data_IF_536074934319
#
_entry.id   IF_536074934319
#
_cell.length_a   1.000
_cell.length_b   1.000
_cell.length_c   1.000
_cell.angle_alpha   90.00
_cell.angle_beta   90.00
_cell.angle_gamma   90.00
#
_symmetry.space_group_name_H-M   'P 1'
#
loop_
_entity.id
_entity.type
_entity.pdbx_description
1 polymer ?
#
# COMPACT_ATOMS: atom_id res chain seq x y z
N UNK A 1 -7.73 78.36 -11.90
CA UNK A 1 -7.88 77.24 -11.04
C UNK A 1 -8.78 76.18 -11.81
N UNK A 2 -8.41 74.89 -11.86
CA UNK A 2 -7.18 74.04 -11.07
C UNK A 2 -8.09 73.26 -10.36
N UNK A 3 -8.75 72.21 -10.08
CA UNK A 3 -8.23 70.82 -10.33
C UNK A 3 -9.22 70.08 -10.55
N UNK A 4 -8.24 68.91 -11.46
CA UNK A 4 -8.83 67.80 -11.98
C UNK A 4 -9.21 66.52 -11.02
N UNK A 5 -10.42 66.05 -10.68
CA UNK A 5 -10.62 64.93 -10.36
C UNK A 5 -10.55 63.55 -11.20
N UNK A 6 -9.85 62.57 -11.68
CA UNK A 6 -9.41 61.61 -12.29
C UNK A 6 -10.62 60.71 -11.43
N UNK A 7 -11.80 60.56 -12.08
CA UNK A 7 -12.21 59.16 -11.78
C UNK A 7 -11.79 57.88 -12.34
N UNK A 8 -10.86 56.94 -11.56
CA UNK A 8 -10.31 56.03 -12.25
C UNK A 8 -11.54 54.34 -12.15
N UNK A 9 -12.02 54.16 -12.73
CA UNK A 9 -12.90 53.01 -12.89
C UNK A 9 -12.20 51.69 -12.96
N UNK A 10 -11.76 51.53 -11.96
CA UNK A 10 -11.70 49.63 -11.78
C UNK A 10 -12.67 48.70 -12.10
N UNK A 11 -12.24 48.23 -13.53
CA UNK A 11 -13.11 47.14 -14.05
C UNK A 11 -12.94 46.34 -13.17
N UNK A 12 -13.83 45.57 -11.85
CA UNK A 12 -13.21 43.93 -11.34
C UNK A 12 -14.10 42.86 -12.16
N UNK A 13 -13.12 42.73 -12.73
CA UNK A 13 -13.37 41.42 -13.22
C UNK A 13 -13.44 40.29 -12.63
N UNK A 14 -14.86 40.34 -11.41
CA UNK A 14 -14.87 39.03 -10.53
C UNK A 14 -15.06 37.92 -11.22
N UNK A 15 -13.70 37.29 -11.89
CA UNK A 15 -13.80 35.19 -12.22
C UNK A 15 -14.61 34.80 -11.04
N UNK A 16 -16.24 34.51 -11.24
CA UNK A 16 -17.02 33.56 -10.16
C UNK A 16 -16.38 32.09 -10.67
N UNK A 17 -14.95 32.05 -9.81
CA UNK A 17 -14.72 30.51 -9.25
C UNK A 17 -15.77 29.87 -9.10
N UNK A 18 -16.56 29.24 -9.71
CA UNK A 18 -17.54 28.36 -9.66
C UNK A 18 -16.95 27.25 -8.68
N UNK A 19 -16.45 27.25 -8.04
CA UNK A 19 -16.40 26.07 -6.98
C UNK A 19 -17.72 24.95 -7.08
N UNK A 20 -17.35 23.98 -7.85
CA UNK A 20 -18.36 23.02 -8.10
C UNK A 20 -18.65 22.33 -6.61
N UNK A 21 -19.94 21.96 -6.34
CA UNK A 21 -19.73 21.75 -4.84
C UNK A 21 -19.32 20.43 -5.04
N UNK A 22 -17.69 20.36 -3.72
CA UNK A 22 -17.13 19.46 -3.74
C UNK A 22 -18.93 18.02 -3.04
N UNK A 23 -18.55 17.02 -4.03
CA UNK A 23 -19.61 16.07 -3.73
C UNK A 23 -18.60 15.58 -2.31
N UNK A 24 -19.00 15.17 -1.55
CA UNK A 24 -18.18 14.36 -0.38
C UNK A 24 -18.11 12.95 -0.49
N UNK A 25 -17.22 12.55 -1.22
CA UNK A 25 -16.60 11.00 -1.32
C UNK A 25 -16.96 10.48 -0.50
N UNK A 26 -17.58 9.28 -0.21
CA UNK A 26 -17.66 8.22 0.90
C UNK A 26 -17.00 7.55 0.93
N UNK A 27 -15.75 6.62 1.26
CA UNK A 27 -15.42 5.17 1.42
C UNK A 27 -16.06 4.20 1.10
N UNK A 28 -16.64 3.11 -0.07
CA UNK A 28 -16.63 2.31 -0.10
C UNK A 28 -16.08 1.15 0.77
N UNK A 29 -16.90 0.38 1.63
CA UNK A 29 -16.24 -0.49 2.93
C UNK A 29 -16.86 -1.58 2.94
N UNK A 30 -17.99 -2.06 1.92
CA UNK A 30 -18.64 -2.37 2.09
C UNK A 30 -17.66 -4.39 1.75
N UNK A 31 -18.63 -5.50 1.85
CA UNK A 31 -17.47 -6.88 1.64
C UNK A 31 -16.74 -7.00 0.41
N UNK A 32 -17.47 -6.70 -0.60
CA UNK A 32 -17.24 -6.99 -2.13
C UNK A 32 -17.76 -5.27 -2.70
N UNK A 33 -16.97 -4.70 -3.28
CA UNK A 33 -16.94 -3.34 -3.70
C UNK A 33 -18.35 -3.43 -4.87
N UNK A 34 -19.28 -2.71 -5.02
CA UNK A 34 -20.03 -2.53 -6.07
C UNK A 34 -20.31 -0.79 -6.91
N UNK A 35 -19.44 -0.70 -6.57
CA UNK A 35 -19.13 0.84 -7.23
C UNK A 35 -19.14 0.69 -8.63
N UNK A 36 -19.61 1.51 -9.11
CA UNK A 36 -19.77 2.20 -10.54
C UNK A 36 -19.56 3.28 -10.97
N UNK A 37 -18.92 3.75 -12.21
CA UNK A 37 -19.14 4.94 -12.95
C UNK A 37 -20.28 5.44 -12.91
N UNK A 38 -20.94 6.51 -12.66
CA UNK A 38 -22.18 7.06 -12.72
C UNK A 38 -22.45 7.86 -14.66
N UNK A 39 -21.24 8.11 -14.90
CA UNK A 39 -20.62 8.72 -16.15
C UNK A 39 -19.29 8.70 -16.53
N UNK A 40 -19.23 8.56 -17.92
CA UNK A 40 -17.36 9.20 -18.30
C UNK A 40 -16.91 10.55 -17.20
N UNK A 41 -15.94 10.54 -16.50
CA UNK A 41 -15.14 11.41 -16.09
C UNK A 41 -13.87 11.89 -17.20
N UNK A 42 -13.65 12.88 -17.02
CA UNK A 42 -12.20 13.32 -17.59
C UNK A 42 -11.03 12.05 -16.86
N UNK A 43 -10.37 11.90 -17.68
CA UNK A 43 -9.12 11.19 -17.21
C UNK A 43 -7.33 11.68 -17.40
N UNK A 44 -6.84 11.57 -16.78
CA UNK A 44 -5.54 12.13 -16.96
C UNK A 44 -4.74 11.61 -18.23
N UNK A 45 -4.02 12.03 -18.66
CA UNK A 45 -3.17 11.65 -19.76
C UNK A 45 -2.24 10.85 -18.71
N UNK A 46 -1.56 9.31 -19.18
CA UNK A 46 -0.77 7.93 -18.91
C UNK A 46 0.76 9.07 -17.97
N UNK A 47 0.69 9.00 -16.78
CA UNK A 47 1.29 9.38 -15.84
C UNK A 47 2.25 8.17 -15.75
N UNK A 48 3.85 8.64 -15.07
CA UNK A 48 4.96 8.18 -14.96
C UNK A 48 4.74 7.18 -13.15
N UNK A 49 4.76 5.52 -13.11
CA UNK A 49 5.02 5.13 -12.18
C UNK A 49 5.22 5.82 -10.98
N UNK A 50 5.20 5.80 -9.54
CA UNK A 50 5.05 6.15 -7.61
C UNK A 50 6.90 5.87 -8.34
N UNK A 51 7.42 6.89 -7.61
CA UNK A 51 9.12 6.78 -7.71
C UNK A 51 9.28 6.38 -6.25
N UNK A 52 9.68 4.98 -5.97
CA UNK A 52 10.04 4.92 -4.68
C UNK A 52 9.03 3.79 -3.90
N UNK A 53 9.03 3.35 -2.59
CA UNK A 53 7.79 3.56 -1.62
C UNK A 53 8.28 4.24 -0.54
N UNK A 54 6.99 4.39 -0.04
CA UNK A 54 7.43 5.40 1.48
C UNK A 54 7.78 4.84 2.44
N UNK A 55 9.11 5.28 3.34
CA UNK A 55 9.82 4.55 4.14
C UNK A 55 8.56 3.53 5.05
N UNK A 56 8.37 2.95 4.72
CA UNK A 56 7.29 1.90 5.37
C UNK A 56 7.97 1.50 6.69
N UNK A 57 6.91 1.74 8.20
CA UNK A 57 7.47 1.59 9.41
C UNK A 57 7.72 -0.18 9.97
N UNK A 58 8.81 -0.85 10.39
CA UNK A 58 8.80 -2.16 11.09
C UNK A 58 7.44 -2.27 11.73
N UNK A 59 6.77 -3.38 12.18
CA UNK A 59 5.75 -3.67 12.88
C UNK A 59 6.02 -3.65 14.45
N UNK A 60 5.61 -2.43 15.14
CA UNK A 60 5.90 -2.57 16.66
C UNK A 60 5.73 -1.30 17.11
N UNK A 61 6.44 -0.97 18.16
CA UNK A 61 6.40 0.29 18.86
C UNK A 61 7.33 0.51 19.59
N UNK A 62 8.15 1.85 19.27
CA UNK A 62 9.28 2.75 19.72
C UNK A 62 10.38 1.86 19.67
N UNK A 63 10.70 1.59 18.80
CA UNK A 63 11.43 0.33 18.40
C UNK A 63 13.10 0.92 17.89
N UNK A 64 13.90 -0.16 18.62
CA UNK A 64 15.07 0.02 18.75
C UNK A 64 16.20 -0.19 17.19
N UNK A 65 17.03 0.80 16.59
CA UNK A 65 17.56 0.25 15.63
C UNK A 65 19.00 0.24 15.82
N UNK A 66 19.87 -0.89 15.17
CA UNK A 66 21.18 -1.28 15.37
C UNK A 66 21.61 -0.92 13.47
N UNK A 67 22.67 -0.85 13.31
CA UNK A 67 23.30 0.00 11.88
C UNK A 67 25.05 -1.10 11.90
N UNK A 68 24.64 -2.07 11.31
CA UNK A 68 26.24 -2.62 10.90
C UNK A 68 26.09 -4.00 12.51
N UNK A 69 25.16 -4.10 13.11
CA UNK A 69 25.11 -4.63 14.76
C UNK A 69 25.63 -4.18 15.67
N UNK A 70 25.52 -2.77 15.62
CA UNK A 70 25.93 -1.69 16.76
C UNK A 70 24.27 -1.12 17.07
N UNK A 71 23.93 -1.28 18.19
CA UNK A 71 22.50 -0.41 18.71
C UNK A 71 22.80 1.08 19.04
N UNK A 72 21.63 1.81 18.42
CA UNK A 72 21.79 2.79 18.66
C UNK A 72 20.73 3.33 19.79
N UNK A 73 21.46 4.28 21.02
CA UNK A 73 21.11 4.11 22.31
C UNK A 73 19.81 5.05 22.38
N UNK A 74 19.58 6.26 21.83
CA UNK A 74 18.82 7.21 21.86
C UNK A 74 18.15 7.69 20.80
N UNK A 75 18.45 6.38 19.66
CA UNK A 75 17.32 6.56 18.55
C UNK A 75 16.19 5.58 18.39
N UNK A 76 15.23 5.98 18.38
CA UNK A 76 13.90 5.11 18.44
C UNK A 76 12.97 5.37 17.06
N UNK A 77 12.23 4.72 16.48
CA UNK A 77 11.15 4.49 15.31
C UNK A 77 9.75 4.63 16.30
N UNK A 78 9.16 6.19 16.56
CA UNK A 78 8.06 6.64 16.74
C UNK A 78 6.98 6.65 15.36
N UNK A 79 6.30 5.11 15.43
CA UNK A 79 5.63 5.29 14.19
C UNK A 79 4.08 5.30 13.99
N UNK A 80 3.57 5.61 15.42
CA UNK A 80 1.91 5.74 15.53
C UNK A 80 1.51 7.20 14.89
N UNK A 81 0.44 6.97 14.28
CA UNK A 81 0.02 8.55 13.39
C UNK A 81 -1.23 8.58 13.98
N UNK A 82 -2.34 9.46 14.22
CA UNK A 82 -3.72 9.90 14.48
C UNK A 82 -4.63 10.43 12.95
N UNK A 83 -5.84 9.78 12.79
CA UNK A 83 -6.94 10.04 11.79
C UNK A 83 -6.41 11.72 11.34
N UNK A 84 -6.27 12.58 12.69
CA UNK A 84 -6.79 14.15 12.39
C UNK A 84 -5.24 14.41 11.80
N UNK A 85 -4.25 13.59 11.63
CA UNK A 85 -2.85 14.53 11.41
C UNK A 85 -2.20 13.85 10.38
N UNK A 86 -2.65 12.86 9.96
CA UNK A 86 -2.32 12.68 8.25
C UNK A 86 -1.60 13.56 7.00
N UNK A 87 -2.19 14.53 7.19
CA UNK A 87 -1.27 15.59 6.32
C UNK A 87 -2.20 15.65 5.04
N UNK A 88 -1.27 15.90 4.00
CA UNK A 88 -2.18 16.00 2.62
C UNK A 88 -1.27 14.65 2.02
N UNK A 89 -2.46 14.25 0.93
CA UNK A 89 -1.93 13.21 0.10
C UNK A 89 -1.10 13.70 -0.86
N UNK A 90 0.16 13.14 -0.85
CA UNK A 90 1.07 13.79 -1.82
C UNK A 90 1.39 12.08 -2.87
N UNK A 91 1.03 12.09 -4.62
CA UNK A 91 1.34 10.84 -5.39
C UNK A 91 2.78 10.67 -5.41
N UNK A 92 3.32 9.83 -4.84
CA UNK A 92 4.86 9.57 -4.68
C UNK A 92 5.34 9.69 -6.41
N UNK A 93 5.98 10.59 -7.26
CA UNK A 93 6.22 10.94 -8.27
C UNK A 93 7.82 11.79 -8.01
N UNK A 94 8.35 12.08 -6.69
CA UNK A 94 9.46 12.80 -6.35
C UNK A 94 10.40 12.00 -5.42
N UNK A 95 11.74 11.92 -6.01
CA UNK A 95 13.03 11.64 -5.09
C UNK A 95 12.74 12.96 -3.69
N UNK A 96 12.49 14.09 -3.75
CA UNK A 96 12.32 15.09 -3.08
C UNK A 96 11.30 14.85 -2.00
N UNK A 97 10.32 14.16 -2.58
CA UNK A 97 9.31 13.82 -1.14
C UNK A 97 9.63 12.54 -0.63
N UNK A 98 10.35 11.63 -1.25
CA UNK A 98 10.50 10.50 -0.21
C UNK A 98 11.82 11.02 0.85
N UNK A 99 12.85 11.65 0.42
CA UNK A 99 13.78 12.14 1.14
C UNK A 99 13.37 13.23 2.49
N UNK A 100 12.40 13.94 1.84
CA UNK A 100 11.19 15.05 3.17
C UNK A 100 10.64 14.22 4.00
N UNK A 101 9.91 12.96 3.46
CA UNK A 101 9.16 11.68 4.76
C UNK A 101 10.32 11.24 5.15
N UNK A 102 11.87 10.73 4.45
CA UNK A 102 12.36 10.15 5.43
C UNK A 102 13.70 11.00 6.47
N UNK A 103 13.08 12.44 6.19
CA UNK A 103 13.72 13.71 7.18
C UNK A 103 12.71 13.68 8.48
N UNK A 104 11.17 13.18 7.90
CA UNK A 104 9.98 13.74 8.77
C UNK A 104 9.75 15.26 8.52
N UNK A 105 10.10 15.80 7.67
CA UNK A 105 9.49 17.23 6.87
C UNK A 105 8.43 17.60 6.40
N UNK A 106 7.61 16.34 5.56
CA UNK A 106 6.82 16.28 4.63
C UNK A 106 5.49 16.76 5.43
N UNK A 107 4.62 17.11 5.05
CA UNK A 107 3.07 17.56 5.48
C UNK A 107 2.31 16.20 5.75
N UNK A 108 2.85 15.28 4.66
CA UNK A 108 2.26 13.54 4.38
C UNK A 108 3.22 13.38 5.42
N UNK A 109 2.14 12.25 7.14
CA UNK A 109 2.24 11.53 7.59
C UNK A 109 2.27 9.93 7.34
N UNK A 110 3.11 9.09 7.50
CA UNK A 110 3.17 7.80 7.41
C UNK A 110 3.19 7.10 8.56
N UNK A 111 2.96 5.91 8.91
CA UNK A 111 2.70 5.06 10.33
C UNK A 111 1.49 4.06 10.76
N UNK A 112 1.64 3.28 11.70
CA UNK A 112 0.63 2.59 12.08
C UNK A 112 -0.65 3.38 12.88
N UNK A 113 -1.74 2.66 12.83
CA UNK A 113 -2.92 3.41 13.36
C UNK A 113 -3.42 2.09 13.55
N UNK A 114 -4.04 1.86 14.91
CA UNK A 114 -4.98 0.64 15.21
C UNK A 114 -6.86 1.28 15.05
N UNK A 115 -6.92 0.34 14.63
CA UNK A 115 -8.63 0.37 13.84
C UNK A 115 -9.43 -0.65 14.81
N UNK A 116 -10.53 -0.77 15.26
CA UNK A 116 -11.54 -1.85 15.98
C UNK A 116 -12.14 -2.51 15.06
N UNK A 117 -11.88 -2.66 13.71
CA UNK A 117 -12.61 -3.43 12.40
C UNK A 117 -11.90 -3.51 11.20
N UNK A 118 -10.80 -3.31 11.25
CA UNK A 118 -9.70 -3.17 10.71
C UNK A 118 -8.43 -3.34 11.04
N UNK A 119 -8.22 -3.52 12.74
CA UNK A 119 -6.48 -3.87 13.21
C UNK A 119 -6.09 -2.72 12.74
N UNK A 120 -4.56 -3.27 13.36
CA UNK A 120 -3.67 -2.36 12.13
C UNK A 120 -3.16 -2.04 10.93
N UNK A 121 -3.46 -0.85 10.95
CA UNK A 121 -3.07 -0.06 8.78
C UNK A 121 -1.65 0.59 9.36
N UNK A 122 -1.02 0.38 8.13
CA UNK A 122 0.02 1.44 7.71
C UNK A 122 -0.33 1.89 6.76
N UNK A 123 -0.23 3.22 6.79
CA UNK A 123 -0.63 4.78 6.13
C UNK A 123 0.33 4.87 4.81
N UNK A 124 1.33 3.74 4.71
CA UNK A 124 2.16 3.87 3.60
C UNK A 124 1.95 2.86 2.52
N UNK A 125 1.61 1.79 3.31
CA UNK A 125 0.81 1.00 2.00
C UNK A 125 -0.50 1.26 1.87
N UNK A 126 -1.19 2.03 2.41
CA UNK A 126 -2.64 2.37 2.00
C UNK A 126 -2.09 2.89 0.65
N UNK A 127 -1.28 4.80 0.78
CA UNK A 127 -0.83 5.34 0.16
C UNK A 127 -0.56 5.15 -1.53
N UNK A 128 0.61 4.29 -0.79
CA UNK A 128 1.85 3.27 -1.93
C UNK A 128 0.60 2.40 -2.68
N UNK A 129 -0.57 1.85 -2.74
CA UNK A 129 -0.82 0.73 -3.42
C UNK A 129 -2.12 1.69 -3.87
N UNK A 130 -2.81 2.83 -3.14
CA UNK A 130 -3.44 3.89 -4.05
C UNK A 130 -3.20 4.25 -4.97
N UNK A 131 -2.02 5.11 -5.41
CA UNK A 131 -0.71 5.80 -5.86
C UNK A 131 -0.58 4.37 -6.94
N UNK A 132 -0.39 3.60 -6.78
CA UNK A 132 -0.37 2.30 -8.03
C UNK A 132 -1.79 2.12 -8.71
N UNK A 133 -2.78 2.00 -7.90
CA UNK A 133 -3.92 2.39 -8.71
C UNK A 133 -4.73 2.78 -9.50
N UNK A 134 -3.90 4.68 -8.93
CA UNK A 134 -4.18 5.43 -9.84
C UNK A 134 -3.39 5.38 -11.53
N UNK A 135 -2.21 5.18 -10.99
CA UNK A 135 -0.73 4.63 -12.05
C UNK A 135 -1.48 4.11 -13.21
N UNK A 136 -1.70 2.59 -12.53
CA UNK A 136 -2.77 1.84 -13.26
C UNK A 136 -4.14 2.11 -14.61
N UNK A 137 -4.54 2.69 -13.98
CA UNK A 137 -5.66 3.25 -14.40
C UNK A 137 -5.16 4.35 -15.29
N UNK A 138 -4.38 5.57 -15.16
CA UNK A 138 -4.27 6.36 -16.24
C UNK A 138 -3.69 5.28 -17.77
N UNK A 139 -2.85 3.93 -17.22
CA UNK A 139 -2.37 3.62 -17.91
C UNK A 139 -3.18 2.42 -18.83
N UNK A 140 -4.34 2.17 -18.46
CA UNK A 140 -5.42 1.19 -18.87
C UNK A 140 -6.35 1.64 -19.30
N UNK A 141 -7.44 2.46 -19.28
CA UNK A 141 -8.34 3.06 -19.82
C UNK A 141 -7.81 3.40 -21.18
N UNK A 142 -6.92 4.11 -21.32
CA UNK A 142 -7.06 4.66 -22.72
C UNK A 142 -6.71 3.23 -24.14
N UNK A 143 -6.24 2.25 -23.20
CA UNK A 143 -5.62 1.15 -23.96
C UNK A 143 -6.45 0.01 -23.91
N UNK A 144 -7.24 -0.10 -22.81
CA UNK A 144 -8.39 -1.32 -22.55
C UNK A 144 -8.93 -1.74 -23.96
N UNK A 145 -8.70 -3.00 -24.45
CA UNK A 145 -8.97 -3.93 -25.15
C UNK A 145 -8.21 -4.27 -26.03
N UNK A 146 -6.95 -3.57 -25.79
CA UNK A 146 -6.14 -3.73 -26.69
C UNK A 146 -4.55 -5.18 -26.12
N UNK A 147 -4.07 -5.73 -27.10
CA UNK A 147 -2.64 -6.50 -26.47
C UNK A 147 -1.83 -5.15 -26.77
N UNK A 148 -1.06 -5.14 -24.99
CA UNK A 148 0.09 -4.44 -24.63
C UNK A 148 0.63 -5.26 -23.79
N UNK A 149 1.70 -4.60 -22.68
CA UNK A 149 2.44 -4.93 -22.45
C UNK A 149 3.14 -3.58 -21.23
N UNK A 150 3.16 -3.57 -19.84
CA UNK A 150 3.22 -2.96 -19.10
C UNK A 150 4.55 -3.12 -18.07
N UNK A 151 6.01 -2.83 -18.94
CA UNK A 151 7.40 -3.38 -17.73
C UNK A 151 7.12 -2.26 -16.28
N UNK A 152 7.57 -2.98 -15.63
CA UNK A 152 7.09 -2.49 -14.00
C UNK A 152 9.11 -2.67 -13.96
N UNK A 153 9.87 -1.59 -12.53
CA UNK A 153 10.81 -1.57 -12.05
C UNK A 153 11.07 -3.31 -11.41
N UNK A 154 12.57 -3.76 -10.94
CA UNK A 154 12.71 -5.18 -10.81
C UNK A 154 12.65 -5.33 -9.19
N UNK A 155 12.02 -6.27 -8.94
CA UNK A 155 12.00 -6.64 -7.55
C UNK A 155 12.26 -8.12 -7.24
N UNK A 156 13.55 -8.47 -6.82
CA UNK A 156 14.06 -10.09 -7.67
C UNK A 156 13.81 -10.38 -8.89
N UNK A 157 12.41 -10.34 -9.18
CA UNK A 157 11.89 -11.03 -10.46
C UNK A 157 11.79 -9.76 -11.41
N UNK A 158 12.09 -10.11 -12.65
CA UNK A 158 11.98 -9.23 -13.52
C UNK A 158 10.32 -8.97 -13.47
N UNK A 159 9.29 -8.07 -13.87
CA UNK A 159 7.81 -7.71 -13.35
C UNK A 159 7.31 -7.05 -14.31
N UNK A 160 6.47 -7.53 -15.05
CA UNK A 160 5.58 -7.23 -15.83
C UNK A 160 3.90 -7.11 -15.97
N UNK A 161 3.17 -6.17 -16.50
CA UNK A 161 2.06 -6.73 -16.52
C UNK A 161 1.40 -7.08 -18.22
N UNK A 162 0.68 -8.00 -18.54
CA UNK A 162 1.10 -8.56 -20.16
C UNK A 162 -0.63 -8.16 -20.27
N UNK A 163 -1.23 -7.79 -20.84
CA UNK A 163 -2.76 -7.49 -21.62
C UNK A 163 -2.95 -7.99 -22.95
N UNK A 164 -4.46 -9.29 -22.56
CA UNK A 164 -4.95 -9.50 -23.77
C UNK A 164 -5.84 -9.04 -24.48
N UNK A 165 -5.95 -9.25 -25.87
CA UNK A 165 -7.08 -8.18 -26.44
C UNK A 165 -8.13 -8.88 -26.24
N UNK A 166 -9.47 -8.32 -25.68
CA UNK A 166 -10.79 -8.61 -25.74
C UNK A 166 -11.81 -7.61 -26.00
N UNK A 167 -12.73 -7.99 -26.48
CA UNK A 167 -13.95 -7.22 -26.85
C UNK A 167 -14.46 -6.27 -25.59
N UNK A 168 -13.83 -4.78 -25.30
CA UNK A 168 -14.50 -4.12 -24.39
C UNK A 168 -16.23 -3.89 -24.16
N UNK A 169 -16.64 -3.85 -22.93
CA UNK A 169 -18.36 -3.23 -22.82
C UNK A 169 -18.49 -2.46 -23.67
N UNK A 170 -19.93 -2.32 -24.32
CA UNK A 170 -20.44 -0.86 -25.57
C UNK A 170 -20.24 0.05 -24.92
N UNK A 171 -20.62 0.15 -23.09
CA UNK A 171 -21.14 1.38 -22.52
C UNK A 171 -19.90 2.28 -22.32
N UNK A 172 -19.62 3.17 -22.29
CA UNK A 172 -18.48 3.81 -22.26
C UNK A 172 -18.29 4.17 -20.50
N UNK A 173 -19.55 3.63 -19.35
CA UNK A 173 -19.56 3.90 -18.27
C UNK A 173 -18.56 2.60 -17.62
N UNK A 174 -19.00 1.30 -18.43
CA UNK A 174 -18.57 0.42 -17.60
C UNK A 174 -17.27 -0.21 -18.75
N UNK A 175 -16.61 -0.04 -19.55
CA UNK A 175 -15.22 0.29 -19.79
C UNK A 175 -14.69 1.32 -18.58
N UNK A 176 -14.86 2.18 -18.42
CA UNK A 176 -13.78 2.79 -17.09
C UNK A 176 -14.42 2.21 -15.55
N UNK A 177 -15.16 1.81 -15.69
CA UNK A 177 -15.50 1.04 -14.46
C UNK A 177 -14.68 -0.61 -14.45
N UNK A 178 -14.82 -0.98 -15.29
CA UNK A 178 -13.64 -2.46 -15.60
C UNK A 178 -12.06 -2.42 -15.64
N UNK A 179 -11.89 -0.60 -16.76
CA UNK A 179 -10.44 0.13 -16.25
C UNK A 179 -10.31 -0.16 -14.35
N UNK A 180 -11.01 0.86 -14.02
CA UNK A 180 -10.85 0.76 -12.46
C UNK A 180 -10.34 -0.77 -11.63
N UNK A 181 -11.87 -1.19 -11.88
CA UNK A 181 -11.37 -2.66 -11.29
C UNK A 181 -10.13 -3.22 -11.27
N UNK A 182 -9.70 -3.48 -12.45
CA UNK A 182 -8.75 -3.65 -13.20
C UNK A 182 -7.20 -3.49 -12.41
N UNK A 183 -7.34 -1.87 -12.33
CA UNK A 183 -6.26 -1.71 -11.93
C UNK A 183 -6.35 -1.34 -10.43
N UNK A 184 -6.98 -1.49 -9.91
CA UNK A 184 -7.10 -1.65 -8.17
C UNK A 184 -6.91 -3.85 -8.30
N UNK A 185 -7.04 -4.06 -8.34
CA UNK A 185 -6.44 -5.59 -8.49
C UNK A 185 -5.43 -5.97 -8.85
N UNK A 186 -4.88 -4.98 -10.18
CA UNK A 186 -3.55 -5.36 -10.25
C UNK A 186 -2.51 -4.52 -9.78
N UNK A 187 -2.88 -3.48 -8.95
CA UNK A 187 -2.06 -3.02 -7.89
C UNK A 187 -1.93 -3.66 -6.84
N UNK A 188 -2.97 -4.32 -6.11
CA UNK A 188 -3.15 -5.16 -4.90
C UNK A 188 -2.05 -6.47 -5.08
N UNK A 189 -2.09 -7.25 -6.03
CA UNK A 189 -1.17 -8.07 -6.46
C UNK A 189 0.36 -7.92 -7.08
N UNK A 190 0.05 -6.21 -6.93
CA UNK A 190 1.37 -5.97 -7.18
C UNK A 190 2.32 -5.67 -5.84
N UNK A 191 1.23 -5.13 -4.76
CA UNK A 191 1.67 -5.02 -3.52
C UNK A 191 1.87 -6.54 -2.47
N UNK A 192 1.06 -7.34 -3.51
CA UNK A 192 1.38 -9.24 -2.49
C UNK A 192 2.52 -9.60 -3.10
N UNK A 193 3.22 -9.05 -4.27
CA UNK A 193 4.30 -9.70 -4.73
C UNK A 193 5.66 -8.87 -4.12
N UNK A 194 5.42 -7.76 -3.90
CA UNK A 194 6.51 -6.82 -3.02
C UNK A 194 6.30 -7.47 -1.25
N UNK A 195 5.58 -8.03 -0.63
CA UNK A 195 5.75 -8.80 0.64
C UNK A 195 6.39 -9.90 0.44
N UNK A 196 6.58 -10.62 -0.72
CA UNK A 196 7.23 -11.77 -1.28
C UNK A 196 8.23 -11.83 -2.07
N UNK A 197 8.63 -10.55 -2.28
CA UNK A 197 10.05 -10.08 -2.77
C UNK A 197 11.00 -9.96 -1.63
N UNK A 198 10.60 -8.69 -0.26
CA UNK A 198 10.89 -8.71 0.94
C UNK A 198 11.04 -9.86 1.92
N UNK A 199 10.48 -11.10 2.28
CA UNK A 199 10.74 -12.18 2.53
C UNK A 199 11.93 -12.95 2.06
N UNK A 200 12.18 -12.91 0.87
CA UNK A 200 12.93 -13.81 0.03
C UNK A 200 14.46 -12.59 -0.34
N UNK A 201 14.24 -11.61 0.52
CA UNK A 201 15.91 -11.24 0.38
C UNK A 201 15.93 -9.98 -0.53
N UNK A 202 14.40 -9.07 -0.50
CA UNK A 202 14.90 -7.81 -1.68
C UNK A 202 15.71 -6.83 -0.63
N UNK A 203 16.99 -6.26 -1.12
CA UNK A 203 17.08 -5.23 -0.53
C UNK A 203 17.34 -3.85 -1.34
N UNK A 204 16.32 -2.77 -0.48
CA UNK A 204 16.26 -1.47 -0.93
C UNK A 204 16.99 -0.49 -0.88
N UNK A 205 18.09 -0.95 0.77
CA UNK A 205 19.33 -0.42 0.76
C UNK A 205 20.25 -0.98 1.44
N UNK A 206 21.38 -1.61 0.37
CA UNK A 206 22.62 -2.26 0.47
C UNK A 206 23.13 -2.69 2.37
N UNK A 207 22.89 -3.08 2.58
CA UNK A 207 23.56 -3.89 4.00
C UNK A 207 21.72 -4.12 4.59
N UNK A 208 21.29 -3.61 4.51
CA UNK A 208 19.89 -3.24 5.06
C UNK A 208 19.08 -4.18 5.32
N UNK A 209 18.85 -4.94 5.56
CA UNK A 209 17.54 -6.28 5.09
C UNK A 209 16.28 -5.78 5.11
N UNK A 210 15.13 -6.24 4.06
CA UNK A 210 14.02 -6.09 4.56
C UNK A 210 12.86 -6.89 4.94
N UNK A 211 13.51 -7.94 5.45
CA UNK A 211 13.05 -9.18 5.67
C UNK A 211 12.33 -9.29 6.95
N UNK A 212 12.41 -8.22 7.77
CA UNK A 212 11.58 -7.41 9.00
C UNK A 212 9.91 -7.00 8.69
N UNK A 213 10.10 -6.56 7.48
CA UNK A 213 9.03 -6.15 7.16
C UNK A 213 7.88 -7.07 6.23
N UNK A 214 8.69 -7.65 5.59
CA UNK A 214 8.03 -8.89 4.86
C UNK A 214 6.72 -9.78 5.60
N UNK A 215 5.81 -9.46 5.01
CA UNK A 215 4.53 -10.47 5.12
C UNK A 215 3.93 -9.89 6.65
N UNK A 216 4.33 -8.33 7.35
CA UNK A 216 3.65 -8.03 8.59
C UNK A 216 2.22 -7.65 8.70
N UNK A 217 1.33 -8.49 9.65
CA UNK A 217 0.32 -8.81 10.59
C UNK A 217 -0.51 -7.56 9.29
N UNK A 218 -0.19 -6.52 9.16
CA UNK A 218 -1.16 -5.30 8.66
C UNK A 218 -1.00 -4.92 6.96
N UNK A 219 -0.20 -5.27 6.49
CA UNK A 219 0.54 -4.55 5.15
C UNK A 219 -0.51 -4.78 4.11
N UNK A 220 -0.87 -6.17 4.01
CA UNK A 220 -1.72 -6.53 2.87
C UNK A 220 -3.05 -6.62 2.90
N UNK A 221 -3.54 -6.05 4.71
CA UNK A 221 -4.88 -5.23 4.54
C UNK A 221 -4.43 -3.97 4.57
N UNK A 222 -3.87 -3.37 4.94
CA UNK A 222 -3.69 -1.58 4.17
C UNK A 222 -3.45 -1.76 2.85
N UNK A 223 -3.02 -2.60 1.93
CA UNK A 223 -2.47 -2.56 0.63
C UNK A 223 -4.00 -2.80 -0.12
N UNK A 224 -5.02 -3.47 0.65
CA UNK A 224 -6.04 -3.69 0.19
C UNK A 224 -7.40 -2.51 0.12
N UNK A 225 -7.06 -1.56 1.29
CA UNK A 225 -7.56 -0.90 1.77
C UNK A 225 -7.53 0.79 0.83
N UNK A 226 -6.09 0.82 0.33
CA UNK A 226 -5.57 1.89 -0.57
C UNK A 226 -6.06 1.65 -1.65
N UNK A 227 -6.02 0.17 -2.30
CA UNK A 227 -6.46 -0.09 -3.77
C UNK A 227 -7.87 0.75 -3.95
N UNK A 228 -8.78 0.30 -2.42
CA UNK A 228 -10.16 0.03 -2.88
C UNK A 228 -10.35 1.66 -2.29
N UNK A 229 -9.98 2.25 -2.01
CA UNK A 229 -9.72 3.73 -1.75
C UNK A 229 -9.32 4.31 -3.39
N UNK A 230 -8.37 4.18 -3.65
CA UNK A 230 -8.22 4.63 -5.01
C UNK A 230 -9.36 4.42 -6.23
N UNK A 231 -10.05 3.02 -6.42
CA UNK A 231 -10.73 2.52 -6.75
C UNK A 231 -12.39 3.49 -6.52
N UNK A 232 -12.39 4.07 -5.21
CA UNK A 232 -13.66 5.08 -5.10
C UNK A 232 -13.24 6.45 -5.90
N UNK A 233 -12.20 7.10 -5.33
CA UNK A 233 -11.79 8.04 -5.99
C UNK A 233 -11.78 8.00 -7.41
N UNK A 234 -11.84 6.94 -8.02
CA UNK A 234 -11.80 7.29 -9.97
C UNK A 234 -13.25 7.48 -10.08
N UNK A 235 -13.75 6.10 -9.47
CA UNK A 235 -15.07 5.69 -10.20
C UNK A 235 -15.88 7.03 -9.66
N UNK A 236 -16.25 7.95 -8.54
CA UNK A 236 -16.43 9.43 -8.50
C UNK A 236 -15.84 10.69 -9.25
N UNK A 237 -14.49 9.86 -10.16
CA UNK A 237 -14.41 11.17 -10.94
C UNK A 237 -13.63 11.90 -11.15
N UNK A 238 -12.59 11.44 -9.77
CA UNK A 238 -11.32 12.20 -9.40
C UNK A 238 -9.90 11.81 -10.04
N UNK A 239 -9.97 11.11 -11.48
CA UNK A 239 -8.81 10.92 -12.18
C UNK A 239 -8.49 11.73 -13.36
N UNK A 240 -9.35 13.09 -13.42
CA UNK A 240 -9.30 14.47 -14.22
C UNK A 240 -8.02 15.15 -13.71
N UNK A 241 -7.06 14.78 -12.87
CA UNK A 241 -5.66 15.17 -12.71
C UNK A 241 -5.20 14.87 -11.46
N UNK A 242 -4.09 15.18 -11.30
CA UNK A 242 -3.18 14.67 -9.91
C UNK A 242 -3.81 15.44 -8.83
N UNK A 243 -4.02 16.78 -8.86
CA UNK A 243 -4.70 17.35 -8.22
C UNK A 243 -6.01 17.32 -7.43
N UNK A 244 -6.36 16.52 -8.17
CA UNK A 244 -8.17 16.05 -8.02
C UNK A 244 -7.94 14.72 -7.24
N UNK A 245 -7.06 13.69 -7.65
CA UNK A 245 -6.84 12.33 -6.77
C UNK A 245 -6.00 12.75 -5.71
N UNK A 246 -5.02 13.51 -5.49
CA UNK A 246 -4.64 13.72 -4.51
C UNK A 246 -5.68 14.27 -3.21
N UNK A 247 -6.13 15.25 -3.76
CA UNK A 247 -7.57 15.99 -2.55
C UNK A 247 -8.54 14.93 -2.72
N UNK A 248 -9.06 13.91 -3.12
CA UNK A 248 -9.77 12.87 -3.06
C UNK A 248 -9.03 12.10 -1.81
N UNK A 249 -8.12 11.46 -2.23
CA UNK A 249 -7.31 10.82 -1.11
C UNK A 249 -7.50 11.38 0.35
N UNK A 250 -6.76 12.65 0.61
CA UNK A 250 -6.78 13.23 1.41
C UNK A 250 -7.93 13.11 2.34
N UNK A 251 -9.49 13.34 1.73
CA UNK A 251 -10.62 13.10 2.09
C UNK A 251 -10.87 12.03 2.66
N UNK A 252 -10.48 10.63 1.66
CA UNK A 252 -11.29 9.19 1.51
C UNK A 252 -10.51 8.47 2.94
N UNK A 253 -9.09 9.21 2.89
CA UNK A 253 -8.86 8.13 3.65
C UNK A 253 -8.84 8.55 5.03
N UNK A 254 -8.60 9.20 5.81
CA UNK A 254 -9.07 9.71 7.29
C UNK A 254 -10.77 9.42 7.45
N UNK A 255 -11.55 9.59 6.57
CA UNK A 255 -12.88 8.93 6.69
C UNK A 255 -12.88 7.20 6.73
N UNK A 256 -12.70 6.76 5.89
CA UNK A 256 -12.60 4.88 6.00
C UNK A 256 -11.74 4.71 7.32
N UNK A 257 -10.59 5.10 7.84
CA UNK A 257 -10.16 5.26 9.12
C UNK A 257 -11.13 5.15 10.25
N UNK A 258 -12.00 6.61 10.38
CA UNK A 258 -13.20 6.59 11.39
C UNK A 258 -14.37 5.66 11.00
N UNK A 259 -14.89 5.05 9.79
CA UNK A 259 -15.44 4.21 9.59
C UNK A 259 -15.34 2.93 10.11
N UNK A 260 -13.92 2.61 10.25
CA UNK A 260 -13.14 1.29 10.67
C UNK A 260 -12.78 1.32 12.30
N UNK A 261 -13.53 2.93 12.90
CA UNK A 261 -13.12 2.69 14.04
C UNK A 261 -11.34 3.18 14.67
N UNK A 262 -11.20 3.95 13.99
CA UNK A 262 -9.94 4.45 14.58
C UNK A 262 -9.31 4.91 16.00
N UNK A 263 -8.48 4.40 16.50
CA UNK A 263 -8.31 4.85 17.88
C UNK A 263 -7.16 5.73 17.80
N UNK A 264 -7.49 6.17 19.10
CA UNK A 264 -6.12 7.42 19.35
C UNK A 264 -4.74 6.95 19.44
N UNK A 265 -3.92 7.62 19.26
CA UNK A 265 -2.28 7.81 19.85
C UNK A 265 -2.38 6.34 21.13
N UNK A 266 -2.77 6.63 22.00
CA UNK A 266 -2.92 6.19 23.24
C UNK A 266 -3.40 4.56 23.32
N UNK A 267 -4.49 4.86 22.34
CA UNK A 267 -5.37 3.47 22.11
C UNK A 267 -4.75 2.76 21.19
N UNK A 268 -3.90 3.35 20.06
CA UNK A 268 -3.01 2.42 19.11
C UNK A 268 -1.74 2.14 20.02
N UNK A 269 -0.96 2.80 20.80
CA UNK A 269 0.19 2.55 21.23
C UNK A 269 -0.42 1.01 22.39
N UNK A 270 -1.33 1.40 23.34
CA UNK A 270 -2.09 -0.23 24.04
C UNK A 270 -1.59 -0.82 23.66
N UNK A 271 -2.26 -1.45 22.06
CA UNK A 271 -2.36 -2.25 21.35
C UNK A 271 -1.15 -3.07 21.46
N UNK A 272 -0.15 -2.32 20.23
CA UNK A 272 0.77 -2.09 20.30
C UNK A 272 1.50 -3.11 21.53
N UNK A 273 1.38 -2.36 22.45
CA UNK A 273 1.83 -3.14 24.40
C UNK A 273 1.59 -4.29 24.32
N UNK A 274 -0.01 -4.43 23.92
CA UNK A 274 -0.90 -6.00 24.58
C UNK A 274 -0.30 -7.01 23.53
N UNK A 275 0.42 -6.92 22.38
CA UNK A 275 1.39 -7.58 21.42
C UNK A 275 2.80 -7.81 21.87
N UNK A 276 3.19 -7.43 22.38
CA UNK A 276 4.68 -7.13 22.43
C UNK A 276 5.09 -8.72 23.08
N UNK A 277 6.17 -9.32 22.71
CA UNK A 277 6.58 -10.58 22.85
C UNK A 277 5.53 -11.65 22.25
N UNK A 278 4.28 -11.08 21.73
CA UNK A 278 3.32 -12.41 20.73
C UNK A 278 3.41 -12.13 19.25
N UNK A 279 3.44 -11.09 18.79
CA UNK A 279 3.23 -10.44 17.28
C UNK A 279 4.61 -9.34 16.88
N UNK A 280 5.43 -8.99 18.24
CA UNK A 280 6.48 -8.32 18.08
C UNK A 280 7.37 -8.28 18.73
N UNK A 281 8.34 -7.99 19.15
CA UNK A 281 9.46 -8.28 20.45
C UNK A 281 10.31 -6.40 20.81
N UNK A 282 9.92 -6.18 21.37
CA UNK A 282 10.87 -4.86 22.03
C UNK A 282 12.34 -5.08 22.54
N UNK A 283 12.08 -6.10 22.44
CA UNK A 283 13.92 -6.64 23.00
C UNK A 283 14.85 -6.19 22.04
N UNK A 284 13.99 -6.65 20.51
CA UNK A 284 14.96 -6.83 19.36
C UNK A 284 14.96 -5.50 18.69
N UNK A 285 15.49 -5.19 17.21
CA UNK A 285 16.15 -3.96 16.84
C UNK A 285 16.16 -4.06 15.43
N UNK A 286 15.55 -3.39 14.63
CA UNK A 286 15.49 -3.24 13.38
C UNK A 286 17.03 -3.11 12.90
N UNK A 287 17.51 -4.17 12.27
CA UNK A 287 16.51 -4.94 10.87
C UNK A 287 16.33 -6.64 11.23
N UNK A 288 16.45 -6.61 13.30
CA UNK A 288 16.39 -8.13 13.00
C UNK A 288 14.77 -9.11 12.07
N UNK A 289 14.97 -9.70 11.34
CA UNK A 289 13.76 -10.24 11.09
C UNK A 289 12.73 -10.57 12.17
N UNK A 290 13.29 -11.27 12.88
CA UNK A 290 12.31 -11.76 14.15
C UNK A 290 11.66 -10.99 15.39
N UNK A 291 12.16 -9.55 15.07
CA UNK A 291 11.11 -8.07 15.79
C UNK A 291 10.11 -8.50 15.32
N UNK A 292 9.30 -8.86 14.61
CA UNK A 292 8.21 -9.32 13.70
C UNK A 292 8.17 -10.75 14.09
N UNK A 293 7.76 -11.45 15.04
CA UNK A 293 7.17 -12.54 15.43
C UNK A 293 5.87 -13.05 14.78
N UNK A 294 4.66 -12.28 14.85
CA UNK A 294 3.91 -12.84 13.86
C UNK A 294 3.35 -12.29 12.10
N UNK A 295 3.28 -13.04 11.29
CA UNK A 295 3.21 -12.45 10.14
C UNK A 295 2.18 -13.38 9.59
N UNK A 296 0.99 -12.53 8.39
CA UNK A 296 0.12 -13.03 7.57
C UNK A 296 0.70 -13.40 6.36
N UNK A 297 0.38 -14.48 6.07
CA UNK A 297 1.09 -15.10 5.19
C UNK A 297 -0.23 -15.20 3.74
N UNK A 298 -1.21 -15.12 4.32
CA UNK A 298 -2.10 -14.79 2.99
C UNK A 298 -2.28 -13.75 2.24
N UNK A 299 -1.60 -14.39 1.07
CA UNK A 299 -2.11 -13.53 -0.40
C UNK A 299 -3.17 -12.99 -0.91
N UNK A 300 -4.47 -12.95 -0.62
CA UNK A 300 -5.72 -13.09 -0.84
C UNK A 300 -6.05 -11.59 -0.70
N UNK A 301 -7.05 -11.32 -1.73
CA UNK A 301 -7.52 -10.00 -1.79
C UNK A 301 -8.85 -10.04 -0.66
N UNK A 302 -9.38 -11.99 -0.88
CA UNK A 302 -10.44 -11.70 -0.15
C UNK A 302 -10.29 -11.85 1.33
N UNK A 303 -9.61 -11.33 2.69
CA UNK A 303 -8.90 -11.09 3.75
C UNK A 303 -10.11 -10.15 4.65
N UNK A 304 -9.80 -10.80 5.95
CA UNK A 304 -9.76 -10.20 7.44
C UNK A 304 -8.75 -9.32 7.36
N UNK A 305 -8.49 -8.78 8.68
CA UNK A 305 -7.42 -8.15 9.07
C UNK A 305 -7.31 -9.10 10.31
N UNK A 306 -5.58 -9.43 10.65
CA UNK A 306 -4.85 -10.14 11.49
C UNK A 306 -5.74 -9.27 12.79
N UNK A 307 -6.07 -10.42 13.72
CA UNK A 307 -6.33 -10.19 14.74
C UNK A 307 -5.67 -11.26 15.91
N UNK A 308 -6.02 -10.63 17.16
CA UNK A 308 -5.31 -11.50 18.75
C UNK A 308 -6.82 -12.29 19.22
N UNK A 309 -8.20 -11.81 18.63
CA UNK A 309 -9.06 -12.12 19.76
C UNK A 309 -10.29 -13.12 18.91
N UNK A 310 -10.61 -13.77 19.76
CA UNK A 310 -11.63 -14.95 19.17
C UNK A 310 -12.89 -14.09 18.44
N UNK A 311 -13.30 -12.78 19.07
CA UNK A 311 -14.33 -12.21 18.60
C UNK A 311 -14.06 -12.05 17.34
N UNK A 312 -14.28 -12.57 16.13
CA UNK A 312 -13.91 -11.87 14.87
C UNK A 312 -15.06 -11.39 14.28
N UNK A 313 -16.47 -11.20 15.05
CA UNK A 313 -17.60 -10.87 14.63
C UNK A 313 -17.44 -9.32 14.33
N UNK A 314 -16.90 -8.65 14.63
CA UNK A 314 -16.50 -6.99 14.43
C UNK A 314 -15.64 -6.64 13.08
N UNK A 315 -14.72 -7.75 13.01
CA UNK A 315 -13.72 -7.37 11.59
C UNK A 315 -14.38 -7.42 10.37
N UNK A 316 -13.94 -6.22 10.08
CA UNK A 316 -14.50 -6.18 8.26
C UNK A 316 -13.44 -6.57 7.62
N UNK A 317 -14.63 -7.78 6.80
CA UNK A 317 -13.86 -8.40 5.68
C UNK A 317 -13.58 -7.33 4.56
N UNK A 318 -12.71 -7.54 3.81
CA UNK A 318 -12.69 -6.56 2.58
C UNK A 318 -12.77 -7.87 1.48
N UNK A 319 -12.70 -7.22 -0.06
CA UNK A 319 -12.01 -8.07 -0.85
C UNK A 319 -11.99 -7.34 -2.10
N UNK A 320 -11.38 -7.61 -3.42
CA UNK A 320 -11.87 -7.39 -4.60
C UNK A 320 -11.88 -8.12 -5.50
N UNK A 321 -13.11 -7.97 -6.37
CA UNK A 321 -13.89 -9.27 -7.20
C UNK A 321 -12.60 -9.40 -8.38
N UNK A 322 -12.11 -10.82 -8.26
CA UNK A 322 -12.02 -11.69 -9.83
C UNK A 322 -12.20 -11.80 -10.94
N UNK A 323 -13.79 -11.10 -10.99
CA UNK A 323 -15.05 -11.20 -12.00
C UNK A 323 -15.46 -10.04 -12.45
N UNK A 324 -15.60 -9.47 -12.37
CA UNK A 324 -16.35 -8.26 -12.87
C UNK A 324 -17.00 -8.18 -13.84
N UNK A 325 -18.58 -8.38 -14.28
CA UNK A 325 -19.54 -8.79 -14.90
C UNK A 325 -19.64 -9.29 -15.82
N UNK A 326 -18.96 -10.97 -15.32
CA UNK A 326 -18.79 -11.68 -15.99
C UNK A 326 -17.10 -11.71 -16.75
N UNK A 327 -16.35 -10.71 -17.17
CA UNK A 327 -14.69 -10.62 -17.33
C UNK A 327 -14.18 -10.97 -16.25
N UNK A 328 -13.66 -12.01 -16.27
CA UNK A 328 -12.18 -12.80 -15.08
C UNK A 328 -10.87 -11.75 -15.56
N UNK A 329 -10.55 -10.92 -14.66
CA UNK A 329 -9.92 -10.05 -14.34
C UNK A 329 -8.42 -10.31 -15.18
N UNK A 330 -8.07 -11.37 -14.36
CA UNK A 330 -6.45 -11.89 -14.67
C UNK A 330 -6.44 -12.77 -16.10
N UNK A 331 -6.98 -12.55 -16.71
CA UNK A 331 -7.28 -13.24 -18.47
C UNK A 331 -7.03 -11.72 -19.08
N UNK A 332 -7.67 -10.89 -18.83
CA UNK A 332 -7.10 -9.39 -19.46
C UNK A 332 -6.20 -8.67 -19.03
N UNK A 333 -5.29 -8.89 -17.49
CA UNK A 333 -4.93 -8.55 -17.35
C UNK A 333 -3.82 -9.30 -16.45
N UNK A 334 -2.77 -9.92 -16.86
CA UNK A 334 -1.83 -11.06 -16.02
C UNK A 334 -0.90 -9.99 -15.63
N UNK A 335 -0.29 -10.62 -14.24
CA UNK A 335 0.71 -10.16 -13.75
C UNK A 335 1.84 -11.06 -13.75
N UNK A 336 3.09 -10.97 -14.73
CA UNK A 336 4.18 -12.05 -15.11
C UNK A 336 5.50 -11.51 -14.16
N UNK A 337 6.09 -12.49 -13.51
CA UNK A 337 7.26 -12.51 -13.17
C UNK A 337 8.23 -13.33 -13.41
N UNK A 338 9.26 -12.76 -14.34
CA UNK A 338 9.75 -13.20 -14.90
C UNK A 338 11.23 -13.56 -14.48
N UNK A 339 12.31 -14.67 -14.43
CA UNK A 339 13.72 -14.77 -14.41
C UNK A 339 14.72 -13.43 -14.08
N UNK A 340 14.84 -13.17 -13.30
CA UNK A 340 15.88 -12.07 -12.56
C UNK A 340 17.16 -12.40 -12.12
N UNK A 341 18.25 -11.37 -12.29
CA UNK A 341 18.94 -11.26 -11.77
C UNK A 341 19.55 -12.12 -10.27
N UNK A 342 18.64 -11.22 -9.43
CA UNK A 342 18.78 -11.31 -7.99
C UNK A 342 17.58 -12.63 -7.69
N UNK A 343 18.10 -13.49 -7.74
CA UNK A 343 16.94 -14.44 -7.07
C UNK A 343 17.26 -15.99 -5.92
N UNK A 344 18.64 -15.27 -4.85
CA UNK A 344 19.47 -16.38 -4.76
C UNK A 344 18.48 -16.89 -3.63
N UNK A 345 17.41 -16.38 -2.92
CA UNK A 345 16.92 -17.06 -2.12
C UNK A 345 15.26 -17.59 -2.40
N UNK A 346 15.13 -16.94 -4.16
CA UNK A 346 13.97 -17.15 -4.57
C UNK A 346 13.80 -17.89 -5.32
N UNK A 347 12.55 -18.82 -5.67
CA UNK A 347 13.17 -20.48 -6.36
C UNK A 347 12.97 -19.94 -8.01
N UNK A 348 13.81 -20.49 -8.72
CA UNK A 348 13.73 -19.72 -10.51
C UNK A 348 12.41 -20.61 -11.22
N UNK A 349 11.65 -19.34 -11.54
CA UNK A 349 10.39 -20.50 -12.54
C UNK A 349 10.63 -20.49 -13.70
N UNK A 350 10.60 -21.82 -14.64
CA UNK A 350 11.02 -22.40 -15.47
C UNK A 350 10.36 -21.61 -17.07
N UNK A 351 9.26 -20.30 -16.68
CA UNK A 351 9.02 -19.37 -17.64
C UNK A 351 8.71 -17.77 -16.71
N UNK A 352 7.71 -18.22 -15.77
CA UNK A 352 7.73 -16.92 -15.35
C UNK A 352 6.14 -17.27 -13.94
N UNK A 353 6.13 -16.78 -13.09
CA UNK A 353 5.03 -16.96 -12.17
C UNK A 353 4.24 -15.67 -12.55
N UNK A 354 2.86 -15.91 -12.15
CA UNK A 354 1.97 -15.60 -11.72
C UNK A 354 1.30 -15.41 -10.51
N UNK A 355 -0.14 -14.70 -10.21
CA UNK A 355 -0.85 -14.48 -8.82
C UNK A 355 -1.27 -16.47 -8.05
N UNK A 356 -1.14 -16.78 -9.21
CA UNK A 356 -1.13 -18.14 -8.63
C UNK A 356 -0.44 -19.42 -8.06
N UNK A 357 1.07 -18.25 -8.26
CA UNK A 357 1.83 -19.37 -7.20
C UNK A 357 2.34 -18.20 -6.27
N UNK A 358 1.71 -17.74 -5.56
CA UNK A 358 1.85 -16.91 -4.49
C UNK A 358 1.62 -17.18 -3.39
N UNK A 359 0.36 -18.13 -3.14
CA UNK A 359 0.30 -18.73 -2.17
C UNK A 359 1.16 -20.04 -2.17
N UNK A 360 1.71 -20.45 -2.53
CA UNK A 360 2.90 -21.57 -2.89
C UNK A 360 4.02 -21.05 -2.75
N UNK A 361 4.56 -20.01 -2.93
CA UNK A 361 5.51 -19.09 -2.58
C UNK A 361 5.52 -18.65 -1.36
N UNK A 362 4.43 -17.94 -0.29
CA UNK A 362 3.95 -17.32 1.23
C UNK A 362 3.88 -18.81 1.86
N UNK A 363 3.63 -20.34 1.39
CA UNK A 363 3.21 -21.49 2.51
C UNK A 363 4.87 -21.68 2.76
N UNK A 364 5.94 -21.37 1.56
CA UNK A 364 7.16 -21.87 1.68
C UNK A 364 8.02 -21.25 2.64
N UNK A 365 7.55 -19.73 2.67
CA UNK A 365 7.80 -18.83 3.49
C UNK A 365 7.78 -19.45 5.15
N UNK A 366 6.31 -19.06 5.59
CA UNK A 366 5.69 -19.34 6.70
C UNK A 366 6.43 -20.60 7.58
N UNK A 367 6.53 -21.99 6.61
CA UNK A 367 7.15 -23.10 7.01
C UNK A 367 8.57 -22.67 7.62
N UNK A 368 9.45 -21.92 6.48
CA UNK A 368 10.94 -21.66 6.71
C UNK A 368 10.83 -20.59 8.61
N UNK A 369 9.86 -19.84 8.69
CA UNK A 369 9.89 -18.87 9.88
C UNK A 369 9.93 -19.74 10.82
N UNK A 370 8.45 -20.54 10.93
CA UNK A 370 7.91 -21.50 11.81
C UNK A 370 9.44 -22.12 12.22
N UNK A 371 10.16 -22.75 11.48
CA UNK A 371 11.36 -23.54 11.64
C UNK A 371 12.41 -22.64 12.66
N UNK A 372 13.11 -21.42 11.99
CA UNK A 372 13.51 -20.68 12.30
C UNK A 372 13.31 -19.80 13.86
N UNK A 373 11.83 -19.67 14.32
CA UNK A 373 11.78 -18.92 15.04
C UNK A 373 11.54 -20.13 16.26
N UNK A 374 11.15 -21.42 15.77
CA UNK A 374 11.13 -22.56 16.99
C UNK A 374 12.80 -22.55 17.28
N UNK A 375 14.15 -22.47 16.53
CA UNK A 375 15.42 -22.37 16.67
C UNK A 375 15.66 -21.18 17.29
N UNK A 376 15.24 -20.73 17.25
CA UNK A 376 15.56 -18.98 18.09
C UNK A 376 15.31 -19.22 19.39
N UNK A 377 13.86 -19.95 19.68
CA UNK A 377 13.14 -19.96 21.21
C UNK A 377 13.75 -21.21 22.37
N UNK A 378 14.59 -21.88 21.60
CA UNK A 378 14.99 -22.86 21.74
C UNK A 378 16.92 -22.94 22.35
N UNK A 379 17.27 -21.79 21.71
CA UNK A 379 18.53 -21.08 22.13
C UNK A 379 18.84 -20.66 23.93
N UNK A 380 19.75 -21.40 24.72
CA UNK A 380 19.85 -20.31 26.27
C UNK A 380 20.14 -19.13 25.68
N UNK A 381 20.02 -18.53 26.57
CA UNK A 381 20.49 -16.37 26.56
C UNK A 381 21.80 -16.59 26.53
N UNK A 382 22.87 -17.17 26.59
CA UNK A 382 24.47 -17.58 26.57
C UNK A 382 25.07 -17.47 25.42
N UNK A 383 23.81 -17.96 24.21
CA UNK A 383 24.21 -18.23 22.56
C UNK A 383 23.77 -17.10 22.03
N UNK A 384 23.20 -15.97 22.29
CA UNK A 384 22.25 -15.44 21.01
C UNK A 384 23.56 -14.66 20.57
N UNK A 385 24.49 -14.16 21.07
CA UNK A 385 25.55 -12.95 20.54
C UNK A 385 26.55 -13.59 19.61
N UNK A 386 26.32 -14.97 19.55
CA UNK A 386 27.70 -15.32 18.36
C UNK A 386 27.37 -16.07 17.16
N UNK A 387 26.40 -16.67 17.08
CA UNK A 387 25.76 -16.84 15.78
C UNK A 387 25.31 -16.46 14.52
N UNK A 388 24.78 -15.33 14.99
CA UNK A 388 24.25 -14.43 13.98
C UNK A 388 25.14 -14.03 12.98
N UNK A 389 26.50 -13.87 13.46
CA UNK A 389 27.49 -12.94 12.97
C UNK A 389 28.34 -13.93 12.09
N UNK A 390 28.23 -15.18 11.49
CA UNK A 390 28.36 -15.81 10.84
C UNK A 390 27.66 -17.02 9.64
N UNK A 391 26.87 -16.55 9.30
CA UNK A 391 26.40 -16.74 7.69
C UNK A 391 26.43 -15.27 7.25
N UNK A 392 27.79 -15.20 6.52
CA UNK A 392 28.00 -14.15 5.32
C UNK A 392 26.94 -14.51 4.11
#
# INVERSE_FOLDING_TARGET
MRYFSLLFLLLLSACKNDVLPMITSEPDLSLVPVESASQIYPVIAPINPPDGLRPCCAFGYNLGVSVIGIPLPIYQIGNIVETNKLGTHHYSDSLLDTAANLLNVSDEQVGHIYTERGGFLDIAHIRDTADNTFYLFSQIYPRLGQTWQLELGDELAKRQFVFTAFTPPSSPEERYTLSAYLAAQLAFQMAAWHEIAQWYGLLDVPGFSEEVSGFSPEDLYSNLLGSRLALTSILQGHAGSLEQYQQSMTQLLPKALEQLGAESYEGTKRQFMLLDGKWWDSQRRVPEKFLVLYRNYDTSSNRLPSHDSLLTDRLLRLSLPDVWQGVVLNQIGEFRLLPGDNMERLPVPDNYWTVKDFSALAEQAQIIDESELRSVRTMPESASHDAIAKKN
#
